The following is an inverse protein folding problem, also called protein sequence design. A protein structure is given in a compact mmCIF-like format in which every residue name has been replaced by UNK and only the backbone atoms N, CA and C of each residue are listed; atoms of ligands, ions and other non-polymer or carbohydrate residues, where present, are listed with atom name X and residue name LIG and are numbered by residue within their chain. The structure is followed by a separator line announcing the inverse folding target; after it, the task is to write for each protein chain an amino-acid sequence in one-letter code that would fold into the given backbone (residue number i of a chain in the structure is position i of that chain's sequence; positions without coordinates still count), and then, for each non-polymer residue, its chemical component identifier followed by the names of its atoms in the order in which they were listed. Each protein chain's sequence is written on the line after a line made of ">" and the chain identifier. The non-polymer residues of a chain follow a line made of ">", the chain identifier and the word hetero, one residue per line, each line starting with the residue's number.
data_IF_319932248862
#
_entry.id   IF_319932248862
#
_cell.length_a   1.000
_cell.length_b   1.000
_cell.length_c   1.000
_cell.angle_alpha   90.00
_cell.angle_beta   90.00
_cell.angle_gamma   90.00
#
_symmetry.space_group_name_H-M   'P 1'
#
loop_
_entity.id
_entity.type
_entity.pdbx_description
1 polymer ?
#
# COMPACT_ATOMS: atom_id res chain seq x y z
N UNK A 1 -29.13 -15.87 21.59
CA UNK A 1 -28.20 -16.13 20.82
C UNK A 1 -26.95 -14.74 20.46
N UNK A 2 -26.13 -14.86 21.23
CA UNK A 2 -25.17 -13.71 21.41
C UNK A 2 -24.22 -13.27 19.73
N UNK A 3 -24.71 -12.49 19.40
CA UNK A 3 -24.23 -11.68 18.10
C UNK A 3 -22.88 -11.59 18.09
N UNK A 4 -22.02 -12.06 18.35
CA UNK A 4 -20.55 -11.72 18.31
C UNK A 4 -20.73 -10.43 17.47
N UNK A 5 -20.27 -9.28 17.75
CA UNK A 5 -19.77 -8.17 17.24
C UNK A 5 -18.85 -8.74 16.26
N UNK A 6 -18.70 -8.93 15.42
CA UNK A 6 -17.65 -9.63 14.61
C UNK A 6 -17.11 -8.37 13.32
N UNK A 7 -16.43 -7.35 14.16
CA UNK A 7 -15.60 -5.83 13.63
C UNK A 7 -14.35 -6.24 13.18
N UNK A 8 -13.63 -5.55 12.35
CA UNK A 8 -12.61 -5.44 12.10
C UNK A 8 -11.35 -4.75 12.54
N UNK A 9 -10.20 -5.66 12.53
CA UNK A 9 -8.74 -4.50 13.61
C UNK A 9 -8.23 -3.85 12.50
N UNK A 10 -7.69 -4.56 11.09
CA UNK A 10 -7.26 -3.41 10.11
C UNK A 10 -7.53 -3.93 8.64
N UNK A 11 -7.97 -3.40 7.55
CA UNK A 11 -7.62 -3.56 6.21
C UNK A 11 -6.66 -3.04 5.99
N UNK A 12 -6.12 -3.51 5.05
CA UNK A 12 -4.72 -3.20 4.32
C UNK A 12 -4.87 -3.12 2.70
N UNK A 13 -4.79 -2.13 2.27
CA UNK A 13 -4.89 -2.28 0.73
C UNK A 13 -3.78 -1.66 0.36
N UNK A 14 -3.08 -2.44 -0.43
CA UNK A 14 -1.55 -2.07 -1.05
C UNK A 14 -1.42 -2.85 -2.76
N UNK A 15 -2.90 -3.00 -3.34
CA UNK A 15 -2.94 -3.21 -4.41
C UNK A 15 -2.68 -2.07 -5.32
N UNK A 16 -1.98 -2.52 -6.62
CA UNK A 16 -2.12 -1.31 -7.77
C UNK A 16 -1.54 -2.02 -8.95
N UNK A 17 -1.44 -1.06 -9.53
CA UNK A 17 -1.33 -0.99 -11.52
C UNK A 17 -0.25 -0.61 -11.89
N UNK A 18 0.53 -0.76 -12.68
CA UNK A 18 1.69 0.51 -13.52
C UNK A 18 1.24 0.07 -14.82
N UNK A 19 1.02 1.17 -15.81
CA UNK A 19 1.08 0.77 -17.17
C UNK A 19 2.10 1.92 -17.20
N UNK A 20 3.33 1.54 -17.75
CA UNK A 20 4.76 2.79 -18.17
C UNK A 20 4.28 2.90 -19.25
N UNK A 21 4.89 4.44 -19.44
CA UNK A 21 4.78 5.20 -21.01
C UNK A 21 4.86 6.90 -20.39
N UNK A 22 5.59 7.22 -21.92
CA UNK A 22 5.70 8.60 -21.58
C UNK A 22 4.14 8.74 -22.12
N UNK A 23 3.88 10.18 -21.28
CA UNK A 23 2.56 10.28 -21.82
C UNK A 23 1.87 10.42 -23.21
N UNK A 24 2.81 10.82 -24.21
CA UNK A 24 2.76 11.29 -25.30
C UNK A 24 2.20 9.73 -26.19
N UNK A 25 2.47 8.68 -25.61
CA UNK A 25 2.28 7.15 -25.96
C UNK A 25 1.25 6.11 -25.20
N UNK A 26 1.04 7.36 -24.03
CA UNK A 26 -0.75 6.03 -23.17
C UNK A 26 -1.56 6.67 -24.00
N UNK A 27 -2.23 5.76 -23.97
CA UNK A 27 -3.99 5.98 -24.16
C UNK A 27 -4.40 6.42 -23.02
N UNK A 28 -6.03 7.13 -22.97
CA UNK A 28 -6.56 7.58 -22.21
C UNK A 28 -6.96 5.79 -21.39
N UNK A 29 -7.39 4.66 -21.82
CA UNK A 29 -7.95 4.08 -21.23
C UNK A 29 -6.69 3.00 -19.79
N UNK A 30 -5.40 3.59 -20.48
CA UNK A 30 -4.37 2.83 -19.53
C UNK A 30 -3.96 4.39 -17.98
N UNK A 31 -4.86 5.12 -18.14
CA UNK A 31 -5.11 6.19 -17.22
C UNK A 31 -5.88 5.82 -16.53
N UNK A 32 -7.15 5.42 -16.62
CA UNK A 32 -8.25 5.64 -16.53
C UNK A 32 -8.29 3.81 -15.42
N UNK A 33 -7.30 2.95 -16.27
CA UNK A 33 -7.02 1.45 -15.96
C UNK A 33 -6.32 1.79 -14.40
N UNK A 34 -5.35 2.66 -14.06
CA UNK A 34 -4.53 3.05 -13.28
C UNK A 34 -5.37 3.82 -11.89
N UNK A 35 -6.22 4.82 -12.23
CA UNK A 35 -7.27 5.28 -11.14
C UNK A 35 -8.02 4.50 -10.44
N UNK A 36 -8.53 3.40 -11.23
CA UNK A 36 -9.66 2.33 -11.39
C UNK A 36 -8.77 1.63 -10.34
N UNK A 37 -7.43 1.15 -10.50
CA UNK A 37 -6.64 0.45 -9.46
C UNK A 37 -6.23 0.64 -8.34
N UNK A 38 -5.68 1.94 -8.73
CA UNK A 38 -4.54 2.41 -7.96
C UNK A 38 -5.42 3.34 -6.57
N UNK A 39 -6.83 4.16 -7.06
CA UNK A 39 -7.18 5.19 -6.11
C UNK A 39 -8.65 4.68 -6.11
N UNK A 40 -9.48 4.20 -6.89
CA UNK A 40 -11.11 3.91 -6.82
C UNK A 40 -11.46 2.27 -6.22
N UNK A 41 -10.25 1.58 -6.54
CA UNK A 41 -10.29 0.47 -5.96
C UNK A 41 -10.26 0.45 -3.98
N UNK A 42 -8.97 0.96 -3.60
CA UNK A 42 -9.25 1.34 -1.82
C UNK A 42 -10.03 1.98 -1.33
N UNK A 43 -10.72 3.32 -2.31
CA UNK A 43 -12.44 3.60 -1.73
C UNK A 43 -13.26 3.00 -1.50
N UNK A 44 -13.18 2.14 -2.33
CA UNK A 44 -14.23 1.21 -2.36
C UNK A 44 -14.52 0.09 -1.22
N UNK A 45 -12.67 -0.44 -0.61
CA UNK A 45 -12.37 -1.09 0.15
C UNK A 45 -12.94 -0.46 1.61
N UNK A 46 -12.31 1.20 1.32
CA UNK A 46 -12.42 1.85 2.65
C UNK A 46 -13.79 1.53 2.96
N UNK A 47 -14.93 2.29 1.88
CA UNK A 47 -16.42 1.92 1.91
C UNK A 47 -16.78 0.76 1.98
N UNK A 48 -16.84 -0.24 1.99
CA UNK A 48 -17.06 -1.46 2.50
C UNK A 48 -16.59 -1.89 4.10
N UNK A 49 -15.54 -1.21 4.12
CA UNK A 49 -15.30 -1.94 5.95
C UNK A 49 -15.30 -0.81 6.70
N UNK A 50 -15.45 -0.12 6.38
CA UNK A 50 -16.01 1.16 7.18
C UNK A 50 -16.55 0.94 8.72
N UNK A 51 -17.83 0.10 8.05
CA UNK A 51 -18.47 -0.23 9.55
C UNK A 51 -18.10 -1.47 10.21
N UNK A 52 -17.11 -2.39 9.84
CA UNK A 52 -16.73 -3.44 10.45
C UNK A 52 -15.87 -2.61 11.59
N UNK A 53 -14.83 -1.53 10.82
CA UNK A 53 -13.49 -1.02 11.29
C UNK A 53 -13.93 -0.12 12.44
N UNK A 54 -15.25 0.90 12.61
CA UNK A 54 -16.01 1.29 13.46
C UNK A 54 -16.29 0.71 14.92
N UNK A 55 -16.80 -0.56 14.51
CA UNK A 55 -16.94 -1.33 15.61
C UNK A 55 -15.72 -1.93 16.49
N UNK A 56 -14.21 -1.96 16.15
CA UNK A 56 -13.46 -2.32 16.76
C UNK A 56 -12.38 -0.66 17.08
N UNK A 57 -12.68 0.48 16.40
CA UNK A 57 -12.27 1.28 16.33
C UNK A 57 -10.68 0.93 15.99
N UNK A 58 -10.83 0.55 14.42
CA UNK A 58 -9.83 -0.10 13.60
C UNK A 58 -8.94 0.75 12.76
N UNK A 59 -8.36 0.45 11.63
CA UNK A 59 -7.44 1.41 10.90
C UNK A 59 -7.41 0.89 9.40
N UNK A 60 -7.73 1.68 8.53
CA UNK A 60 -7.40 1.51 7.23
C UNK A 60 -5.91 2.23 6.90
N UNK A 61 -5.02 0.54 6.21
CA UNK A 61 -3.36 0.78 5.85
C UNK A 61 -3.96 1.34 4.36
N UNK A 62 -3.22 2.45 4.08
CA UNK A 62 -3.23 2.48 2.55
C UNK A 62 -1.56 2.98 2.21
N UNK A 63 -1.76 2.13 0.65
CA UNK A 63 -0.03 2.67 0.01
C UNK A 63 -0.33 3.71 -0.76
N UNK A 64 0.66 4.88 -0.57
CA UNK A 64 0.73 6.39 -1.26
C UNK A 64 1.79 5.63 -2.43
N UNK A 65 2.30 7.21 -2.79
CA UNK A 65 3.30 7.52 -3.62
C UNK A 65 4.49 7.38 -2.93
N UNK A 66 5.59 7.26 -3.12
CA UNK A 66 7.23 7.02 -2.79
C UNK A 66 7.69 8.75 -3.16
N UNK A 67 8.31 9.19 -1.26
CA UNK A 67 8.30 10.19 -1.63
C UNK A 67 9.46 10.35 -2.33
N UNK A 68 10.31 9.39 -2.32
CA UNK A 68 11.40 9.65 -3.83
C UNK A 68 10.69 8.79 -4.90
N UNK A 69 10.60 9.91 -5.63
CA UNK A 69 9.54 9.07 -6.93
C UNK A 69 10.64 8.61 -7.63
N UNK A 70 10.89 7.33 -8.41
CA UNK A 70 11.46 6.66 -9.30
C UNK A 70 10.55 7.42 -10.75
N UNK A 71 9.48 8.27 -11.01
CA UNK A 71 9.36 8.96 -11.43
C UNK A 71 9.40 10.92 -11.92
N UNK A 72 10.32 10.93 -10.51
CA UNK A 72 11.27 12.31 -11.13
C UNK A 72 12.94 12.27 -12.26
N UNK A 73 12.96 11.02 -12.65
CA UNK A 73 14.23 10.83 -14.14
C UNK A 73 13.21 11.40 -14.67
N UNK A 74 13.96 11.65 -15.93
CA UNK A 74 13.79 12.47 -17.17
C UNK A 74 13.40 11.12 -17.83
N UNK A 75 12.21 10.99 -18.59
CA UNK A 75 11.70 10.08 -19.17
C UNK A 75 11.35 8.64 -18.87
N UNK A 76 11.22 8.71 -17.27
CA UNK A 76 10.80 7.92 -16.81
C UNK A 76 9.46 7.00 -16.99
N UNK A 77 8.18 7.83 -17.75
CA UNK A 77 7.16 6.84 -18.28
C UNK A 77 6.14 6.58 -17.09
N UNK A 78 5.99 7.77 -16.36
CA UNK A 78 5.23 7.57 -14.88
C UNK A 78 4.33 8.59 -14.50
N UNK A 79 4.07 9.36 -15.52
CA UNK A 79 3.47 10.47 -14.91
C UNK A 79 1.78 10.07 -14.43
N UNK A 80 1.21 9.62 -15.08
CA UNK A 80 -0.02 8.92 -15.08
C UNK A 80 0.11 7.82 -13.61
N UNK A 81 0.95 7.12 -13.71
CA UNK A 81 0.97 6.20 -12.18
C UNK A 81 1.32 7.25 -11.20
N UNK A 82 2.27 7.83 -11.49
CA UNK A 82 2.48 8.85 -9.80
C UNK A 82 1.60 9.49 -9.74
N UNK A 83 0.63 10.28 -10.43
CA UNK A 83 -0.32 11.46 -10.24
C UNK A 83 -1.54 10.04 -9.09
N UNK A 84 -2.13 9.09 -9.88
CA UNK A 84 -2.84 7.92 -9.03
C UNK A 84 -2.64 7.95 -8.04
N UNK A 85 -1.23 7.55 -7.57
CA UNK A 85 -0.63 6.89 -6.43
C UNK A 85 -0.71 8.78 -5.38
N UNK A 86 -0.58 9.40 -6.22
CA UNK A 86 -0.31 10.76 -5.37
C UNK A 86 -2.00 10.89 -4.91
N UNK A 87 -2.60 10.70 -5.43
CA UNK A 87 -3.81 10.94 -5.10
C UNK A 87 -4.57 10.32 -3.94
N UNK A 88 -4.13 8.85 -3.65
CA UNK A 88 -4.35 8.21 -2.95
C UNK A 88 -3.92 8.88 -1.08
N UNK A 89 -2.99 9.76 -1.38
CA UNK A 89 -2.42 10.39 -0.10
C UNK A 89 -3.88 11.86 0.24
N UNK A 90 -3.98 12.34 -1.07
CA UNK A 90 -5.80 13.17 -0.77
C UNK A 90 -6.55 12.35 -0.04
N UNK A 91 -6.59 11.42 -0.64
CA UNK A 91 -7.99 10.74 -0.32
C UNK A 91 -7.67 9.74 1.16
N UNK A 92 -6.44 9.81 1.59
CA UNK A 92 -6.53 9.33 2.89
C UNK A 92 -6.88 10.47 3.82
N UNK A 93 -6.27 11.70 3.09
CA UNK A 93 -6.65 12.88 4.24
C UNK A 93 -7.90 13.21 4.60
N UNK A 94 -8.64 13.24 3.30
CA UNK A 94 -9.82 13.45 3.63
C UNK A 94 -10.40 12.22 4.24
N UNK A 95 -10.13 11.33 3.69
CA UNK A 95 -10.74 10.07 4.59
C UNK A 95 -10.38 10.39 6.27
N UNK A 96 -9.29 10.51 6.50
CA UNK A 96 -8.92 10.55 8.09
C UNK A 96 -9.75 12.04 8.67
N UNK A 97 -10.29 12.84 8.03
CA UNK A 97 -11.29 14.12 8.71
C UNK A 97 -12.14 13.53 8.96
N UNK A 98 -12.71 12.50 8.16
CA UNK A 98 -14.34 12.29 7.98
C UNK A 98 -14.21 11.54 9.30
N UNK A 99 -12.98 10.28 9.08
CA UNK A 99 -13.13 9.19 9.92
C UNK A 99 -13.09 9.71 11.75
N UNK A 100 -12.54 10.47 11.74
CA UNK A 100 -11.92 10.99 13.04
C UNK A 100 -12.75 11.02 14.44
N UNK A 101 -13.79 11.12 14.31
CA UNK A 101 -14.61 10.89 15.61
C UNK A 101 -15.07 9.79 15.75
N UNK A 102 -15.14 8.55 14.96
CA UNK A 102 -15.34 7.14 14.66
C UNK A 102 -14.23 6.61 15.30
N UNK A 103 -13.30 7.01 15.50
CA UNK A 103 -12.50 6.33 16.15
C UNK A 103 -11.85 5.51 15.04
N UNK A 104 -12.17 5.48 13.89
CA UNK A 104 -10.90 4.92 12.67
C UNK A 104 -9.54 5.88 12.45
N UNK A 105 -8.62 5.22 12.41
CA UNK A 105 -7.30 5.83 11.86
C UNK A 105 -7.08 5.51 10.30
N UNK A 106 -6.55 6.19 9.68
CA UNK A 106 -6.45 6.25 8.67
C UNK A 106 -5.09 6.59 7.82
N UNK A 107 -4.39 5.46 7.83
CA UNK A 107 -2.51 5.35 7.80
C UNK A 107 -1.73 4.96 6.44
N UNK A 108 -1.02 6.26 6.14
CA UNK A 108 -0.82 5.95 4.96
C UNK A 108 0.95 5.17 5.21
N UNK A 109 1.24 4.02 3.91
CA UNK A 109 2.23 3.36 3.41
C UNK A 109 2.76 4.21 2.57
N UNK A 110 4.34 5.08 2.94
CA UNK A 110 4.87 5.40 1.74
C UNK A 110 6.30 4.67 1.12
N UNK A 111 6.14 3.89 0.73
CA UNK A 111 7.11 2.82 -0.15
C UNK A 111 8.45 3.02 -0.33
N UNK A 112 9.53 2.08 -0.26
CA UNK A 112 11.02 2.76 -0.72
C UNK A 112 11.04 2.96 -2.24
N UNK A 113 11.89 3.88 -2.60
CA UNK A 113 12.09 4.08 -3.93
C UNK A 113 12.33 2.80 -5.34
N UNK A 114 11.39 1.95 -5.31
CA UNK A 114 11.62 0.76 -5.72
C UNK A 114 10.76 0.70 -7.19
N UNK A 115 11.06 0.62 -7.68
CA UNK A 115 11.24 0.34 -9.30
C UNK A 115 9.16 -0.09 -9.25
N UNK A 116 8.10 0.34 -9.90
CA UNK A 116 7.01 -0.07 -9.36
C UNK A 116 6.62 -1.20 -10.16
N UNK A 117 7.35 -1.69 -11.46
CA UNK A 117 7.16 -2.82 -12.07
C UNK A 117 7.57 -3.90 -11.31
N UNK A 118 8.38 -3.95 -10.33
CA UNK A 118 8.94 -5.08 -9.60
C UNK A 118 8.00 -4.82 -8.35
N UNK A 119 7.82 -3.85 -7.61
CA UNK A 119 6.77 -3.45 -6.82
C UNK A 119 5.31 -4.17 -6.60
N UNK A 120 4.73 -4.51 -8.22
CA UNK A 120 3.89 -5.03 -8.45
C UNK A 120 3.82 -6.22 -9.05
N UNK A 121 5.51 -6.73 -9.31
CA UNK A 121 5.02 -7.95 -10.17
C UNK A 121 4.43 -8.99 -9.05
N UNK A 122 4.18 -10.43 -9.64
CA UNK A 122 4.36 -11.22 -9.08
C UNK A 122 5.26 -12.00 -8.17
N UNK A 123 4.94 -12.41 -6.60
CA UNK A 123 5.79 -12.93 -5.82
C UNK A 123 7.48 -14.26 -6.26
N UNK A 124 8.36 -13.84 -5.92
CA UNK A 124 9.29 -14.92 -7.16
C UNK A 124 9.99 -15.60 -5.55
N UNK A 125 9.57 -17.05 -5.96
CA UNK A 125 9.56 -17.95 -5.60
C UNK A 125 11.33 -18.31 -5.74
N UNK A 126 12.34 -18.11 -4.62
CA UNK A 126 13.65 -18.83 -4.72
C UNK A 126 14.01 -19.83 -3.97
N UNK A 127 13.91 -20.99 -4.63
CA UNK A 127 14.39 -21.90 -4.56
C UNK A 127 16.23 -22.18 -4.18
N UNK A 128 15.99 -23.31 -3.25
CA UNK A 128 18.15 -23.41 -3.28
C UNK A 128 18.49 -23.77 -4.55
N UNK A 129 19.57 -24.08 -4.95
CA UNK A 129 19.95 -24.21 -6.31
C UNK A 129 20.35 -25.67 -5.61
N UNK A 130 19.74 -26.94 -5.90
CA UNK A 130 19.75 -28.09 -6.35
C UNK A 130 20.64 -28.62 -7.42
N UNK A 131 21.62 -29.20 -7.57
CA UNK A 131 22.82 -29.08 -8.79
C UNK A 131 21.89 -30.80 -9.48
N UNK A 132 20.00 -30.62 -9.05
CA UNK A 132 19.82 -32.33 -9.56
C UNK A 132 18.11 -31.77 -9.77
N UNK A 133 18.17 -32.39 -11.64
CA UNK A 133 16.60 -31.70 -12.64
C UNK A 133 15.69 -32.22 -11.71
N UNK A 134 14.97 -32.04 -10.23
CA UNK A 134 13.91 -32.08 -10.18
C UNK A 134 13.36 -30.68 -9.08
N UNK A 135 12.46 -30.43 -10.01
CA UNK A 135 11.34 -28.72 -9.97
C UNK A 135 11.28 -28.66 -8.01
N UNK A 136 12.19 -28.36 -7.17
CA UNK A 136 12.17 -28.19 -6.19
C UNK A 136 10.60 -27.39 -5.45
N UNK A 137 9.37 -28.07 -4.96
CA UNK A 137 8.66 -27.24 -4.60
C UNK A 137 8.67 -26.61 -3.22
N UNK A 138 9.78 -26.82 -2.52
CA UNK A 138 10.66 -25.80 -1.15
C UNK A 138 11.70 -24.95 -1.51
N UNK A 139 10.89 -23.61 -0.88
CA UNK A 139 11.66 -22.54 -1.30
C UNK A 139 11.42 -21.74 -0.31
N UNK A 140 11.89 -20.01 -0.73
CA UNK A 140 11.65 -18.87 0.44
C UNK A 140 11.12 -17.75 -0.82
N UNK A 141 9.54 -17.55 -0.79
CA UNK A 141 9.24 -16.54 -1.82
C UNK A 141 9.71 -15.13 -1.07
N UNK A 142 10.37 -14.47 -2.38
CA UNK A 142 10.52 -13.07 -1.77
C UNK A 142 10.08 -11.87 -2.41
N UNK A 143 10.10 -11.00 -2.08
CA UNK A 143 9.32 -9.91 -2.48
C UNK A 143 10.36 -8.52 -2.72
N UNK A 144 9.68 -7.53 -3.46
CA UNK A 144 10.90 -6.64 -3.61
C UNK A 144 11.04 -5.76 -2.23
N UNK A 145 10.33 -5.76 -1.05
CA UNK A 145 10.14 -5.00 0.24
C UNK A 145 11.50 -5.87 0.96
N UNK A 146 11.88 -5.22 1.92
CA UNK A 146 12.65 -5.63 2.83
C UNK A 146 12.10 -5.49 3.76
N UNK A 147 12.80 -6.87 4.65
CA UNK A 147 11.72 -7.46 6.10
C UNK A 147 11.73 -6.16 7.33
N UNK A 148 13.18 -5.36 7.30
CA UNK A 148 13.13 -4.15 7.45
C UNK A 148 11.99 -3.14 7.09
N UNK A 149 11.45 -2.65 6.25
CA UNK A 149 10.44 -2.35 5.63
C UNK A 149 8.89 -2.51 6.64
N UNK A 150 8.84 -3.94 6.42
CA UNK A 150 7.43 -4.27 6.87
C UNK A 150 7.81 -3.87 8.88
N UNK A 151 8.68 -4.33 9.19
CA UNK A 151 8.91 -4.16 10.38
C UNK A 151 9.16 -2.76 10.76
N UNK A 152 9.40 -1.73 10.35
CA UNK A 152 9.45 -0.33 10.47
C UNK A 152 8.37 0.28 10.73
N UNK A 153 7.46 -0.05 9.40
CA UNK A 153 6.27 0.78 8.74
C UNK A 153 4.79 -0.10 8.75
N UNK A 154 4.79 -0.84 8.72
CA UNK A 154 3.57 -2.02 8.58
C UNK A 154 2.94 -2.33 9.06
N UNK A 155 3.96 -3.30 10.12
CA UNK A 155 4.04 -3.63 11.66
C UNK A 155 3.48 -2.76 13.01
N UNK A 156 3.57 -1.35 12.96
CA UNK A 156 3.61 -0.49 13.65
C UNK A 156 2.52 0.23 12.98
N UNK A 157 2.36 0.45 11.96
CA UNK A 157 0.81 1.19 10.98
C UNK A 157 -0.14 0.34 12.06
N UNK A 158 -0.03 -1.11 11.77
CA UNK A 158 -1.70 -2.05 12.42
C UNK A 158 -1.35 -2.36 14.01
N UNK A 159 0.05 -2.21 14.28
CA UNK A 159 -0.22 -2.66 15.62
C UNK A 159 -0.04 -1.50 16.68
N UNK A 160 0.29 -0.29 16.26
CA UNK A 160 0.32 1.40 17.32
C UNK A 160 -1.50 1.50 17.90
N UNK A 161 -0.95 1.40 19.39
CA UNK A 161 -2.43 2.44 19.57
C UNK A 161 -2.86 4.08 18.87
N UNK A 162 -1.72 4.47 18.58
CA UNK A 162 -1.77 5.89 18.21
C UNK A 162 -0.54 5.69 16.69
N UNK A 163 -1.26 5.49 15.50
CA UNK A 163 -0.22 5.36 14.39
C UNK A 163 -0.15 7.03 14.15
N UNK A 164 0.86 7.26 13.89
CA UNK A 164 0.82 8.76 13.01
C UNK A 164 0.17 8.44 11.19
N UNK A 165 -0.04 9.70 10.66
CA UNK A 165 -0.68 9.81 9.92
C UNK A 165 0.15 8.72 8.32
N UNK A 166 1.27 9.00 8.55
CA UNK A 166 2.10 7.95 8.03
C UNK A 166 3.00 7.29 8.06
N UNK A 167 3.64 6.39 7.60
CA UNK A 167 5.00 5.59 7.17
C UNK A 167 6.06 5.73 6.22
N UNK A 168 7.11 6.29 6.37
CA UNK A 168 8.04 5.99 5.11
C UNK A 168 8.33 4.83 5.40
N UNK A 169 8.52 4.14 4.49
CA UNK A 169 9.06 2.33 4.63
C UNK A 169 10.32 2.07 4.53
N UNK A 170 11.13 3.50 3.89
CA UNK A 170 12.75 3.44 3.71
C UNK A 170 13.39 4.17 4.81
N UNK A 171 12.58 4.37 5.83
CA UNK A 171 13.46 5.06 7.14
C UNK A 171 13.30 3.88 8.47
N UNK A 172 13.77 3.84 9.60
CA UNK A 172 13.25 3.39 10.65
C UNK A 172 12.16 4.64 11.24
N UNK A 173 10.94 3.90 11.56
CA UNK A 173 10.10 4.84 12.71
C UNK A 173 10.73 5.63 13.78
N UNK A 174 10.59 7.09 13.57
CA UNK A 174 10.80 7.80 14.82
C UNK A 174 9.04 7.72 15.58
N UNK A 175 9.54 6.71 16.83
CA UNK A 175 8.64 6.83 17.73
C UNK A 175 8.18 7.72 18.80
N UNK A 176 7.81 9.28 18.42
CA UNK A 176 7.31 10.23 19.77
C UNK A 176 5.91 9.91 19.76
N UNK A 177 5.45 8.94 21.43
CA UNK A 177 4.02 9.31 21.68
C UNK A 177 4.11 10.38 22.42
N UNK A 178 3.68 11.15 22.55
CA UNK A 178 3.22 12.30 23.79
C UNK A 178 2.40 11.36 24.87
#
# INVERSE_FOLDING_TARGET
>A
MDRIDVGLWAVVHTGGLVLPGVIEKQTSSMWESMLRHNLVAPLRTARVFIPLLRIKRGRIVLLGDSETSYGSKAGSGLVAFSASRKAVEGAAEALKSELHSSGVDVVLLKPPPVNPLVLYASPVLKTVDVESGVTASEGTWTAPLSIHSVQNALIPAITASCPPNAYDMSVKPRIFCR
#
